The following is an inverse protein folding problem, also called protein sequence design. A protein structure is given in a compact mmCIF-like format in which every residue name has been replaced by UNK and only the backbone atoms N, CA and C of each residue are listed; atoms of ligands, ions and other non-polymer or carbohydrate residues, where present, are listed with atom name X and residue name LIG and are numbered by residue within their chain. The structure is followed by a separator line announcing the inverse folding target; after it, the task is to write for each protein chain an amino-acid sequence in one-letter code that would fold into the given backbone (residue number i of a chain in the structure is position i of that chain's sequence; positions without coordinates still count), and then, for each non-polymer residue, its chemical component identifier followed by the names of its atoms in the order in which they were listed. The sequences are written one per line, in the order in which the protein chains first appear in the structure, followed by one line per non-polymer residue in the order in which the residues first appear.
data_IF_189059823952
#
_entry.id   IF_189059823952
#
_cell.length_a   1.000
_cell.length_b   1.000
_cell.length_c   1.000
_cell.angle_alpha   90.00
_cell.angle_beta   90.00
_cell.angle_gamma   90.00
#
_symmetry.space_group_name_H-M   'P 1'
#
loop_
_entity.id
_entity.type
_entity.pdbx_description
1 polymer ?
#
# COMPACT_ATOMS: atom_id res chain seq x y z
N UNK A 1 13.24 -3.32 10.75
CA UNK A 1 13.23 -2.17 11.34
C UNK A 1 11.87 -1.60 11.49
N UNK A 2 10.47 -2.18 10.38
CA UNK A 2 9.44 -1.96 10.90
C UNK A 2 8.68 -2.11 11.91
N UNK A 3 9.60 -3.74 12.23
CA UNK A 3 8.76 -4.32 13.73
C UNK A 3 9.22 -3.24 15.20
N UNK A 4 10.16 -2.32 15.11
CA UNK A 4 10.81 -1.65 16.10
C UNK A 4 9.69 -0.45 16.09
N UNK A 5 8.77 -0.34 15.39
CA UNK A 5 7.89 0.90 15.43
C UNK A 5 6.15 0.11 15.68
N UNK A 6 5.78 1.02 16.79
CA UNK A 6 4.22 0.77 17.13
C UNK A 6 3.03 1.22 16.09
N UNK A 7 3.37 2.19 15.77
CA UNK A 7 2.72 2.97 14.47
C UNK A 7 3.66 3.27 13.14
N UNK A 8 4.04 2.55 12.11
CA UNK A 8 4.62 2.34 10.58
C UNK A 8 3.56 3.29 9.80
N UNK A 9 4.00 4.26 9.26
CA UNK A 9 3.53 4.54 8.14
C UNK A 9 4.04 4.63 6.69
N UNK A 10 3.33 3.60 5.66
CA UNK A 10 4.12 3.22 4.97
C UNK A 10 3.77 3.84 3.15
N UNK A 11 4.71 4.09 2.35
CA UNK A 11 4.49 5.19 1.23
C UNK A 11 4.98 4.22 0.06
N UNK A 12 3.94 3.46 -0.98
CA UNK A 12 4.13 3.20 -1.99
C UNK A 12 3.88 3.80 -3.31
N UNK A 13 4.48 3.97 -4.33
CA UNK A 13 4.04 4.95 -5.49
C UNK A 13 3.52 3.64 -6.15
N UNK A 14 2.66 4.12 -7.39
CA UNK A 14 2.41 3.28 -8.32
C UNK A 14 3.65 3.15 -9.76
N UNK A 15 4.13 2.29 -10.42
CA UNK A 15 4.84 2.66 -11.56
C UNK A 15 4.60 1.48 -12.33
N UNK A 16 5.13 2.24 -13.94
CA UNK A 16 4.36 1.41 -15.10
C UNK A 16 3.07 1.27 -15.26
N UNK A 17 2.58 -0.04 -15.23
CA UNK A 17 1.23 -0.31 -16.06
C UNK A 17 0.48 -0.99 -14.04
N UNK A 18 0.41 -0.41 -13.01
CA UNK A 18 0.32 -0.76 -11.82
C UNK A 18 1.10 -1.87 -10.94
N UNK A 19 2.30 -1.34 -11.16
CA UNK A 19 3.71 -2.46 -10.83
C UNK A 19 3.87 -1.96 -9.62
N UNK A 20 4.74 -2.71 -8.92
CA UNK A 20 5.35 -2.71 -7.73
C UNK A 20 7.13 -1.50 -8.02
N UNK A 21 6.79 -0.63 -7.11
CA UNK A 21 8.26 0.01 -7.81
C UNK A 21 9.12 -0.34 -7.19
N UNK A 22 10.67 -0.31 -7.79
CA UNK A 22 11.74 -1.14 -7.74
C UNK A 22 12.00 -1.87 -6.24
N UNK A 23 12.82 -0.57 -5.87
CA UNK A 23 12.75 -0.42 -4.02
C UNK A 23 12.01 -1.97 -3.24
N UNK A 24 11.03 -1.26 -3.39
CA UNK A 24 9.81 -1.98 -2.72
C UNK A 24 9.65 -3.49 -3.23
N UNK A 25 9.82 -3.70 -4.36
CA UNK A 25 10.17 -5.50 -4.87
C UNK A 25 11.11 -5.75 -4.46
N UNK A 26 11.95 -5.29 -4.32
CA UNK A 26 13.51 -5.64 -4.07
C UNK A 26 13.25 -6.14 -2.16
N UNK A 27 11.99 -5.82 -1.55
CA UNK A 27 12.13 -6.27 0.03
C UNK A 27 10.17 -7.19 -0.28
N UNK A 28 9.72 -6.90 -1.11
CA UNK A 28 8.40 -7.61 -1.04
C UNK A 28 8.17 -8.58 -0.55
N UNK A 29 9.20 -9.73 -0.84
CA UNK A 29 8.96 -11.05 0.23
C UNK A 29 9.15 -11.25 1.57
N UNK A 30 10.23 -10.24 1.98
CA UNK A 30 10.89 -9.78 3.07
C UNK A 30 9.51 -9.77 4.11
N UNK A 31 8.33 -8.60 3.45
CA UNK A 31 7.60 -8.22 4.16
C UNK A 31 6.24 -9.86 5.15
N UNK A 32 6.73 -10.91 4.02
CA UNK A 32 6.11 -12.40 4.34
C UNK A 32 6.51 -12.62 6.30
N UNK A 33 7.80 -12.52 6.38
CA UNK A 33 8.58 -12.78 7.68
C UNK A 33 8.42 -12.31 8.81
N UNK A 34 7.52 -10.85 8.77
CA UNK A 34 7.94 -9.59 9.31
C UNK A 34 6.57 -10.27 10.58
N UNK A 35 6.75 -9.91 11.51
CA UNK A 35 5.45 -10.19 12.89
C UNK A 35 5.48 -8.54 12.97
N UNK A 36 3.93 -8.23 12.48
CA UNK A 36 3.04 -7.08 12.78
C UNK A 36 2.27 -7.31 13.43
N UNK A 37 1.67 -8.17 14.18
CA UNK A 37 0.48 -8.51 15.07
C UNK A 37 0.24 -7.58 16.21
N UNK A 38 -0.87 -6.70 16.28
CA UNK A 38 -1.45 -5.52 16.80
C UNK A 38 -1.07 -4.79 16.38
N UNK A 39 0.01 -4.15 15.61
CA UNK A 39 0.55 -2.80 14.48
C UNK A 39 -0.62 -2.22 14.39
N UNK A 40 -0.20 -0.22 14.46
CA UNK A 40 -1.12 0.71 14.11
C UNK A 40 -0.74 0.63 12.54
N UNK A 41 -1.16 0.15 11.31
CA UNK A 41 -0.53 0.40 10.30
C UNK A 41 -1.40 1.55 9.41
N UNK A 42 -0.59 2.98 8.90
CA UNK A 42 -1.17 3.73 7.94
C UNK A 42 -0.48 3.83 6.55
N UNK A 43 -1.15 3.92 5.38
CA UNK A 43 -0.58 3.90 4.17
C UNK A 43 -0.83 5.12 3.37
N UNK A 44 -0.02 5.38 2.62
CA UNK A 44 -0.22 6.50 1.49
C UNK A 44 0.16 5.61 0.18
N UNK A 45 -0.25 6.43 -0.65
CA UNK A 45 0.51 5.77 -1.92
C UNK A 45 0.57 7.58 -2.84
N UNK A 46 1.14 7.50 -4.34
CA UNK A 46 1.20 8.26 -4.88
C UNK A 46 0.89 7.94 -6.44
N UNK A 47 0.25 8.14 -7.62
CA UNK A 47 -0.48 7.76 -8.70
C UNK A 47 -1.02 8.79 -9.82
N UNK A 48 -0.94 8.17 -10.76
CA UNK A 48 -1.37 9.46 -11.75
C UNK A 48 -3.04 8.66 -12.36
N UNK A 49 -3.96 9.55 -11.79
CA UNK A 49 -5.51 9.29 -12.24
C UNK A 49 -5.72 9.74 -13.75
N UNK A 50 -4.87 10.63 -14.26
CA UNK A 50 -5.39 10.51 -15.10
C UNK A 50 -4.50 9.79 -16.78
N UNK A 51 -3.05 9.79 -16.40
CA UNK A 51 -2.75 9.04 -16.99
C UNK A 51 -2.31 7.79 -17.30
N UNK A 52 -2.64 7.13 -16.19
CA UNK A 52 -2.88 5.65 -15.40
C UNK A 52 -4.33 5.23 -14.82
N UNK A 53 -5.35 5.98 -14.74
CA UNK A 53 -6.74 5.34 -14.23
C UNK A 53 -6.84 4.10 -14.56
N UNK A 54 -6.57 2.92 -14.86
CA UNK A 54 -6.71 1.52 -14.79
C UNK A 54 -6.00 1.24 -13.81
N UNK A 55 -5.15 1.81 -13.27
CA UNK A 55 -3.92 1.43 -12.31
C UNK A 55 -3.66 2.19 -10.98
N UNK A 56 -4.72 3.34 -10.91
CA UNK A 56 -4.56 4.09 -9.98
C UNK A 56 -4.51 3.75 -8.58
N UNK A 57 -3.06 3.22 -7.91
CA UNK A 57 -2.55 3.22 -6.50
C UNK A 57 -2.64 1.74 -6.49
N UNK A 58 -2.65 0.76 -7.44
CA UNK A 58 -2.86 -0.84 -7.40
C UNK A 58 -1.94 -1.29 -6.47
N UNK A 59 -0.61 -0.95 -6.69
CA UNK A 59 0.70 -1.38 -5.68
C UNK A 59 -0.25 -1.16 -4.06
N UNK A 60 -1.00 0.17 -3.67
CA UNK A 60 -1.09 0.73 -2.57
C UNK A 60 -2.36 -0.08 -2.24
N UNK A 61 -2.91 -1.19 -2.78
CA UNK A 61 -3.89 -1.88 -2.32
C UNK A 61 -3.18 -3.30 -2.67
N UNK A 62 -2.33 -3.61 -3.09
CA UNK A 62 -1.45 -5.03 -2.88
C UNK A 62 -0.55 -5.07 -1.38
N UNK A 63 0.17 -3.58 -1.51
CA UNK A 63 0.80 -3.49 0.57
C UNK A 63 -0.16 -3.72 1.23
N UNK A 64 -1.66 -3.53 0.96
CA UNK A 64 -2.70 -3.30 1.98
C UNK A 64 -3.22 -4.59 2.05
N UNK A 65 -3.49 -5.27 1.03
CA UNK A 65 -4.05 -6.93 1.05
C UNK A 65 -2.91 -7.86 1.47
N UNK A 66 -1.19 -7.71 1.24
CA UNK A 66 -0.40 -8.32 2.28
C UNK A 66 -0.07 -8.39 3.65
N UNK A 67 -0.24 -7.04 3.71
CA UNK A 67 -0.16 -6.71 5.39
C UNK A 67 -1.46 -7.24 6.14
N UNK A 68 -2.84 -7.16 5.49
CA UNK A 68 -3.91 -7.62 5.91
C UNK A 68 -4.08 -8.76 6.58
N UNK A 69 -3.13 -9.70 6.22
CA UNK A 69 -2.68 -11.07 6.67
C UNK A 69 -1.81 -11.14 7.88
N UNK A 70 -1.42 -10.46 8.38
CA UNK A 70 -0.21 -9.88 9.49
C UNK A 70 -1.01 -9.81 11.15
N UNK A 71 -2.09 -9.48 11.28
CA UNK A 71 -2.98 -9.14 11.75
C UNK A 71 -2.69 -7.62 12.30
N UNK A 72 -2.34 -6.66 11.94
CA UNK A 72 -2.13 -5.04 11.83
C UNK A 72 -4.04 -4.71 11.80
N UNK A 73 -3.74 -3.20 12.64
CA UNK A 73 -4.71 -2.61 12.57
C UNK A 73 -4.67 -1.34 11.61
N UNK A 74 -5.37 -1.27 10.52
CA UNK A 74 -4.99 -0.29 9.36
C UNK A 74 -6.13 0.71 10.14
N UNK A 75 -5.41 1.97 9.96
CA UNK A 75 -5.99 3.23 10.02
C UNK A 75 -5.90 4.48 9.06
N UNK A 76 -6.48 5.58 8.84
CA UNK A 76 -6.14 7.00 7.85
C UNK A 76 -6.81 6.23 6.71
N UNK A 77 -7.95 5.37 6.48
CA UNK A 77 -8.46 5.28 5.37
C UNK A 77 -9.22 6.56 4.89
N UNK A 78 -8.70 6.80 2.99
CA UNK A 78 -9.51 8.45 2.81
C UNK A 78 -10.62 7.47 2.09
N UNK A 79 -11.71 8.74 2.03
CA UNK A 79 -12.99 8.50 1.18
C UNK A 79 -12.22 8.83 -0.70
N UNK A 80 -12.63 8.78 -1.73
CA UNK A 80 -12.61 8.59 -3.13
C UNK A 80 -13.37 9.79 -3.29
N UNK A 81 -13.86 10.30 -2.92
CA UNK A 81 -14.64 11.43 -3.19
C UNK A 81 -13.90 12.58 -3.32
N UNK A 82 -13.68 12.84 -4.78
CA UNK A 82 -13.19 14.06 -5.30
C UNK A 82 -11.68 13.25 -6.38
N UNK A 83 -11.97 11.70 -6.27
CA UNK A 83 -11.03 11.35 -7.52
C UNK A 83 -12.16 10.46 -8.95
N UNK A 84 -11.55 10.33 -9.76
CA UNK A 84 -12.35 10.09 -11.01
C UNK A 84 -11.42 8.57 -10.97
N UNK A 85 -12.15 7.88 -10.53
CA UNK A 85 -11.62 6.10 -10.68
C UNK A 85 -12.10 5.62 -11.89
N UNK A 86 -11.37 4.77 -12.88
CA UNK A 86 -11.87 4.39 -13.58
C UNK A 86 -12.09 2.71 -13.69
N UNK A 87 -11.22 2.66 -12.18
CA UNK A 87 -11.49 0.64 -11.54
C UNK A 87 -12.01 0.98 -10.28
N UNK A 88 -12.41 -0.26 -9.72
CA UNK A 88 -12.84 -0.35 -8.60
C UNK A 88 -12.26 -0.96 -7.77
N UNK A 89 -11.35 -1.94 -8.63
CA UNK A 89 -9.96 -2.80 -7.35
C UNK A 89 -9.49 -2.29 -6.58
#
# INVERSE_FOLDING_TARGET
LMEQYDVPILGIPTWDFGEIQEDWEAVWEQLDDLNLEGKIVALYGMGDQLGYGEWFLDPLGMLHDKLALKGVKFVGYSPTEGYELTSNK
#
